data_IF_973488640931
#
_entry.id   IF_973488640931
#
_cell.length_a   1.000
_cell.length_b   1.000
_cell.length_c   1.000
_cell.angle_alpha   90.00
_cell.angle_beta   90.00
_cell.angle_gamma   90.00
#
_symmetry.space_group_name_H-M   'P 1'
#
loop_
_entity.id
_entity.type
_entity.pdbx_description
1 polymer ?
#
# COMPACT_ATOMS: atom_id res chain seq x y z
N UNK A 1 39.53 27.51 -28.25
CA UNK A 1 39.23 26.87 -29.65
C UNK A 1 40.19 25.66 -30.23
N UNK A 2 39.54 24.42 -30.38
CA UNK A 2 40.29 23.02 -30.55
C UNK A 2 41.08 22.36 -29.55
N UNK A 3 40.34 21.64 -29.04
CA UNK A 3 40.34 20.50 -27.93
C UNK A 3 40.46 19.12 -29.35
N UNK A 4 41.77 18.53 -29.26
CA UNK A 4 41.67 17.26 -30.30
C UNK A 4 42.29 16.50 -29.65
N UNK A 5 41.99 15.37 -28.79
CA UNK A 5 43.12 14.32 -27.52
C UNK A 5 42.61 13.47 -28.69
N UNK A 6 43.33 12.46 -29.23
CA UNK A 6 43.06 11.34 -29.77
C UNK A 6 43.80 10.39 -28.67
N UNK A 7 43.42 9.18 -28.82
CA UNK A 7 43.90 8.58 -28.03
C UNK A 7 43.17 6.71 -28.29
N UNK A 8 43.73 6.31 -29.17
CA UNK A 8 43.36 4.30 -29.13
C UNK A 8 43.45 4.08 -27.78
N UNK A 9 42.36 3.28 -27.68
CA UNK A 9 42.48 1.95 -26.67
C UNK A 9 42.38 0.83 -27.20
N UNK A 10 43.40 0.05 -27.10
CA UNK A 10 43.62 -1.49 -26.82
C UNK A 10 44.22 -1.64 -25.35
N UNK A 11 43.70 -2.57 -24.59
CA UNK A 11 43.89 -3.18 -23.36
C UNK A 11 43.15 -4.65 -23.40
N UNK A 12 43.81 -5.59 -23.87
CA UNK A 12 44.68 -6.61 -23.05
C UNK A 12 43.96 -7.03 -22.00
N UNK A 13 44.02 -8.12 -21.70
CA UNK A 13 43.62 -9.05 -20.69
C UNK A 13 44.45 -8.92 -19.18
N UNK A 14 44.31 -8.97 -18.28
CA UNK A 14 44.97 -9.60 -16.95
C UNK A 14 44.19 -10.08 -15.75
N UNK A 15 44.08 -11.16 -15.66
CA UNK A 15 43.66 -11.75 -14.18
C UNK A 15 44.94 -11.35 -12.64
N UNK A 16 43.68 -11.38 -12.36
CA UNK A 16 44.40 -10.24 -11.03
C UNK A 16 43.63 -11.18 -10.18
N UNK A 17 44.55 -12.62 -9.18
CA UNK A 17 44.25 -12.98 -8.62
C UNK A 17 44.14 -12.20 -7.06
N UNK A 18 43.32 -12.05 -6.13
CA UNK A 18 43.32 -11.34 -5.18
C UNK A 18 42.78 -12.79 -3.64
N UNK A 19 43.71 -13.35 -2.96
CA UNK A 19 43.60 -14.06 -2.20
C UNK A 19 42.86 -12.99 -0.55
N UNK A 20 41.90 -14.32 -0.27
CA UNK A 20 41.03 -13.13 1.02
C UNK A 20 41.32 -14.48 2.29
N UNK A 21 42.31 -14.08 2.90
CA UNK A 21 41.82 -15.34 3.97
C UNK A 21 40.96 -14.93 5.07
N UNK A 22 39.94 -16.14 5.23
CA UNK A 22 38.60 -16.27 6.36
C UNK A 22 38.85 -17.23 7.37
N UNK A 23 39.15 -16.89 8.46
CA UNK A 23 39.61 -17.37 9.31
C UNK A 23 38.19 -18.28 10.26
N UNK A 24 38.32 -20.03 9.75
CA UNK A 24 37.62 -21.02 10.02
C UNK A 24 37.15 -20.30 11.50
N UNK A 25 35.47 -20.10 11.64
CA UNK A 25 34.74 -19.82 12.68
C UNK A 25 34.00 -21.87 12.60
N UNK A 26 34.71 -22.50 13.29
CA UNK A 26 34.00 -24.14 13.39
C UNK A 26 32.23 -23.62 13.98
N UNK A 27 31.81 -23.98 12.95
CA UNK A 27 30.37 -24.40 13.23
C UNK A 27 29.84 -25.36 14.04
N UNK A 28 29.18 -25.37 15.00
CA UNK A 28 29.01 -26.74 15.95
C UNK A 28 28.18 -27.56 14.89
N UNK A 29 29.12 -29.13 14.71
CA UNK A 29 28.57 -30.13 13.83
C UNK A 29 27.30 -30.60 14.01
N UNK A 30 26.20 -30.67 13.14
CA UNK A 30 24.83 -31.09 13.07
C UNK A 30 24.94 -32.80 13.50
N UNK A 31 23.91 -33.04 13.52
CA UNK A 31 24.04 -34.64 13.96
C UNK A 31 24.07 -35.55 12.77
N UNK A 32 25.09 -36.35 12.06
CA UNK A 32 26.03 -36.48 10.96
C UNK A 32 24.70 -38.30 10.78
N UNK A 33 23.57 -37.55 9.97
CA UNK A 33 23.12 -38.76 9.48
C UNK A 33 23.99 -40.13 8.69
N UNK A 34 23.92 -41.08 9.28
CA UNK A 34 25.11 -42.17 8.24
C UNK A 34 25.58 -41.97 6.96
N UNK A 35 26.76 -41.57 7.10
CA UNK A 35 27.06 -41.40 5.39
C UNK A 35 27.39 -43.20 5.04
N UNK A 36 26.77 -43.60 3.58
CA UNK A 36 27.03 -44.89 3.08
C UNK A 36 28.35 -44.26 2.27
N UNK A 37 29.52 -45.10 2.46
CA UNK A 37 30.65 -45.18 1.55
C UNK A 37 30.54 -46.49 0.59
N UNK A 38 30.54 -46.22 -0.61
CA UNK A 38 30.48 -47.07 -1.63
C UNK A 38 31.51 -46.96 -2.66
N UNK A 39 32.65 -48.16 -2.78
CA UNK A 39 33.63 -48.46 -3.42
C UNK A 39 33.49 -47.84 -4.83
N UNK A 40 34.41 -47.40 -6.19
CA UNK A 40 33.65 -47.34 -7.15
C UNK A 40 33.17 -48.63 -7.96
N UNK A 41 33.65 -49.38 -7.63
CA UNK A 41 33.31 -51.07 -7.87
C UNK A 41 32.41 -51.47 -7.39
N UNK A 42 32.11 -50.99 -6.68
CA UNK A 42 30.75 -51.51 -6.21
C UNK A 42 29.03 -50.86 -6.75
N UNK A 43 29.61 -49.25 -7.50
CA UNK A 43 28.66 -48.48 -7.77
C UNK A 43 28.22 -49.14 -9.69
N UNK A 44 29.43 -49.38 -9.67
CA UNK A 44 29.48 -50.08 -10.96
C UNK A 44 28.61 -51.33 -11.29
N UNK A 45 29.00 -51.98 -10.40
CA UNK A 45 28.57 -53.98 -10.40
C UNK A 45 27.06 -53.28 -9.82
N UNK A 46 26.58 -52.32 -9.12
CA UNK A 46 24.98 -52.41 -8.63
C UNK A 46 24.49 -51.19 -9.93
N UNK A 47 24.91 -51.24 -10.60
CA UNK A 47 24.33 -50.30 -11.94
C UNK A 47 24.06 -49.11 -11.69
N UNK A 48 24.61 -48.64 -10.62
CA UNK A 48 24.57 -47.09 -9.98
C UNK A 48 24.49 -46.00 -10.85
N UNK A 49 23.55 -45.25 -11.11
CA UNK A 49 24.49 -44.24 -12.53
C UNK A 49 23.88 -42.39 -11.42
N UNK A 50 24.62 -42.11 -11.37
CA UNK A 50 24.57 -40.46 -10.70
C UNK A 50 24.74 -39.48 -11.74
N UNK A 51 23.39 -38.88 -11.69
CA UNK A 51 23.62 -37.81 -12.99
C UNK A 51 23.40 -36.11 -12.11
N UNK A 52 24.13 -35.22 -12.40
CA UNK A 52 24.24 -34.28 -11.74
C UNK A 52 22.57 -33.51 -11.67
N UNK A 53 22.42 -32.82 -10.34
CA UNK A 53 21.02 -32.62 -10.11
C UNK A 53 21.03 -31.77 -10.93
N UNK A 54 20.13 -31.39 -12.01
CA UNK A 54 19.86 -30.00 -12.70
C UNK A 54 19.11 -28.97 -11.97
N UNK A 55 19.42 -27.58 -12.20
CA UNK A 55 18.63 -26.98 -11.29
C UNK A 55 17.23 -26.81 -11.92
N UNK A 56 16.22 -26.71 -11.19
CA UNK A 56 14.70 -26.38 -11.76
C UNK A 56 14.19 -25.59 -10.97
N UNK A 57 13.32 -24.56 -11.89
CA UNK A 57 13.11 -23.15 -11.48
C UNK A 57 11.40 -23.95 -10.95
N UNK A 58 10.90 -23.62 -9.71
CA UNK A 58 9.65 -24.47 -9.15
C UNK A 58 9.12 -22.75 -8.63
N UNK A 59 7.32 -22.52 -9.69
CA UNK A 59 6.56 -21.51 -9.23
C UNK A 59 6.15 -22.49 -8.24
N UNK A 60 5.77 -21.85 -6.86
CA UNK A 60 4.71 -22.54 -5.97
C UNK A 60 3.50 -22.09 -6.37
N UNK A 61 2.51 -23.18 -6.38
CA UNK A 61 0.98 -22.31 -6.81
C UNK A 61 0.09 -22.88 -5.69
N UNK A 62 -0.42 -21.72 -5.03
CA UNK A 62 -1.18 -21.61 -3.69
C UNK A 62 -2.96 -21.87 -4.25
N UNK A 63 -3.21 -22.41 -3.86
CA UNK A 63 -4.78 -22.57 -3.73
C UNK A 63 -5.52 -21.73 -2.56
N UNK A 64 -6.06 -20.43 -2.69
CA UNK A 64 -6.44 -20.01 -2.10
C UNK A 64 -8.26 -19.90 -1.96
N UNK A 65 -8.63 -19.61 -0.98
CA UNK A 65 -10.45 -19.43 -1.03
C UNK A 65 -10.86 -17.46 -1.80
N UNK A 66 -11.15 -17.55 -2.59
CA UNK A 66 -11.98 -15.70 -3.11
C UNK A 66 -13.62 -15.88 -3.03
N UNK A 67 -13.61 -14.35 -2.67
CA UNK A 67 -15.00 -14.18 -2.65
C UNK A 67 -15.60 -12.89 -2.74
N UNK A 68 -16.40 -12.79 -3.48
CA UNK A 68 -16.74 -11.47 -4.15
C UNK A 68 -17.52 -10.72 -3.14
N UNK A 69 -16.78 -9.37 -2.86
CA UNK A 69 -17.08 -8.24 -2.00
C UNK A 69 -18.11 -7.61 -2.99
N UNK A 70 -19.38 -7.21 -2.07
CA UNK A 70 -20.31 -5.99 -2.52
C UNK A 70 -19.17 -4.57 -2.55
N UNK A 71 -19.57 -4.00 -3.85
CA UNK A 71 -18.73 -2.46 -3.98
C UNK A 71 -19.55 -1.51 -3.58
N UNK A 72 -20.98 -1.83 -2.94
CA UNK A 72 -21.77 -0.58 -2.50
C UNK A 72 -20.95 0.21 -1.06
N UNK A 73 -20.25 -0.17 -0.10
CA UNK A 73 -19.94 0.02 1.11
C UNK A 73 -18.63 1.10 0.72
N UNK A 74 -18.27 0.43 -0.10
CA UNK A 74 -16.60 1.13 -0.66
C UNK A 74 -17.29 2.62 -1.10
N UNK A 75 -18.09 2.75 -2.37
CA UNK A 75 -18.44 3.31 -2.73
C UNK A 75 -19.40 4.79 -2.22
N UNK A 76 -19.66 4.08 -0.92
CA UNK A 76 -20.91 4.97 0.21
C UNK A 76 -19.52 5.78 0.97
N UNK A 77 -18.30 4.65 1.36
CA UNK A 77 -17.58 5.39 2.01
C UNK A 77 -16.76 6.50 1.27
N UNK A 78 -16.32 6.44 -0.14
CA UNK A 78 -15.67 7.25 -1.22
C UNK A 78 -16.48 8.56 -0.91
N UNK A 79 -18.00 8.62 -1.40
CA UNK A 79 -18.73 9.59 -1.07
C UNK A 79 -18.60 10.26 0.22
N UNK A 80 -18.63 10.04 1.12
CA UNK A 80 -18.99 10.21 2.61
C UNK A 80 -17.07 10.92 3.00
N UNK A 81 -16.18 10.59 2.46
CA UNK A 81 -14.84 10.96 2.40
C UNK A 81 -15.12 12.21 1.66
N UNK A 82 -15.71 12.70 0.67
CA UNK A 82 -15.77 14.11 -0.24
C UNK A 82 -16.28 14.60 0.42
N UNK A 83 -17.40 14.18 1.06
CA UNK A 83 -18.72 15.37 1.91
C UNK A 83 -17.87 15.86 2.94
N UNK A 84 -17.18 14.85 3.83
CA UNK A 84 -15.44 15.57 4.67
C UNK A 84 -15.44 16.28 4.42
N UNK A 85 -14.44 16.22 3.26
CA UNK A 85 -13.64 17.29 2.89
C UNK A 85 -14.15 18.33 2.55
N UNK A 86 -15.49 18.52 1.53
CA UNK A 86 -15.95 19.67 0.95
C UNK A 86 -16.57 20.53 2.50
N UNK A 87 -17.15 19.90 3.37
CA UNK A 87 -17.51 20.36 4.66
C UNK A 87 -16.02 20.90 5.61
N UNK A 88 -14.81 20.35 5.34
CA UNK A 88 -13.74 21.28 6.11
C UNK A 88 -13.56 22.35 5.08
N UNK A 89 -13.25 22.07 3.43
CA UNK A 89 -12.98 23.03 2.93
C UNK A 89 -13.93 24.50 3.11
N UNK A 90 -15.56 23.82 3.77
CA UNK A 90 -16.31 25.02 3.47
C UNK A 90 -15.81 25.90 4.88
N UNK A 91 -16.18 24.94 5.80
CA UNK A 91 -15.35 25.63 7.05
C UNK A 91 -14.00 26.66 7.43
N UNK A 92 -13.26 26.20 6.22
CA UNK A 92 -12.05 26.73 6.27
C UNK A 92 -12.06 28.17 5.95
N UNK A 93 -13.01 27.92 4.65
CA UNK A 93 -13.33 29.45 3.85
C UNK A 93 -14.39 30.30 4.89
N UNK A 94 -14.99 29.63 5.76
CA UNK A 94 -15.58 30.96 6.25
C UNK A 94 -15.13 31.39 7.54
N UNK A 95 -13.39 30.43 8.12
CA UNK A 95 -12.80 30.96 8.95
C UNK A 95 -12.36 32.14 8.55
N UNK A 96 -11.43 32.03 7.58
CA UNK A 96 -10.72 33.11 6.99
C UNK A 96 -11.50 34.57 6.93
N UNK A 97 -12.64 33.71 6.21
CA UNK A 97 -13.81 35.25 5.98
C UNK A 97 -13.42 35.51 6.94
N UNK A 98 -14.42 35.20 8.07
CA UNK A 98 -14.65 35.83 8.98
C UNK A 98 -13.32 36.95 10.26
N UNK A 99 -12.50 36.32 10.13
CA UNK A 99 -10.95 36.76 10.72
C UNK A 99 -11.19 37.51 9.65
N UNK A 100 -10.65 37.63 8.56
CA UNK A 100 -10.27 39.19 7.85
C UNK A 100 -11.60 39.99 8.48
N UNK A 101 -12.88 40.22 8.53
CA UNK A 101 -13.57 40.76 8.97
C UNK A 101 -13.61 41.02 10.47
N UNK A 102 -13.68 40.67 11.30
CA UNK A 102 -13.00 40.87 12.33
C UNK A 102 -11.86 41.54 12.65
N UNK A 103 -10.39 41.90 11.70
CA UNK A 103 -9.28 42.17 11.78
C UNK A 103 -10.23 43.60 10.75
N UNK A 104 -10.67 43.68 10.44
CA UNK A 104 -11.61 45.18 9.24
C UNK A 104 -12.21 46.26 10.54
N UNK A 105 -13.29 45.32 11.05
CA UNK A 105 -13.68 46.14 12.32
C UNK A 105 -12.90 46.38 12.98
N UNK A 106 -11.88 45.44 14.09
CA UNK A 106 -11.05 46.05 14.63
C UNK A 106 -9.99 47.48 14.59
N UNK A 107 -10.00 47.86 13.17
CA UNK A 107 -9.17 48.36 12.28
C UNK A 107 -10.03 49.78 12.31
N UNK A 108 -11.28 50.24 11.93
CA UNK A 108 -11.99 50.82 11.88
C UNK A 108 -12.55 51.73 12.83
N UNK A 109 -13.26 50.66 13.74
CA UNK A 109 -12.78 50.98 15.48
C UNK A 109 -12.17 51.79 15.95
N UNK A 110 -10.67 51.95 15.81
CA UNK A 110 -9.33 52.54 15.94
C UNK A 110 -9.38 53.60 14.98
N UNK A 111 -9.71 53.52 13.85
CA UNK A 111 -9.74 54.97 13.19
C UNK A 111 -10.74 55.79 13.23
N UNK A 112 -10.80 56.15 14.29
CA UNK A 112 -11.42 57.21 14.67
C UNK A 112 -13.22 56.94 15.17
N UNK A 113 -13.57 55.67 15.68
CA UNK A 113 -14.53 55.09 16.17
C UNK A 113 -16.19 54.62 14.67
N UNK A 114 -15.78 54.53 13.21
CA UNK A 114 -16.02 54.40 12.35
C UNK A 114 -16.85 53.18 12.57
N UNK A 115 -16.85 52.47 13.36
CA UNK A 115 -17.57 51.12 14.09
C UNK A 115 -17.74 51.19 14.89
N UNK A 116 -18.75 50.77 15.76
CA UNK A 116 -18.97 50.38 17.37
C UNK A 116 -18.74 49.60 17.62
N UNK A 117 -18.17 49.97 19.11
CA UNK A 117 -17.03 48.65 19.54
C UNK A 117 -17.90 47.03 19.63
N UNK A 118 -19.49 47.65 19.95
CA UNK A 118 -20.48 46.24 19.68
C UNK A 118 -20.32 45.56 18.46
N UNK A 119 -19.69 45.83 17.33
CA UNK A 119 -19.81 45.73 15.79
C UNK A 119 -18.74 44.71 16.10
N UNK A 120 -17.56 45.44 16.19
CA UNK A 120 -15.75 45.32 16.30
C UNK A 120 -16.58 43.49 17.37
N UNK A 121 -16.51 43.94 18.70
CA UNK A 121 -16.91 42.33 19.02
C UNK A 121 -17.51 41.51 18.82
N UNK A 122 -18.75 41.91 17.62
CA UNK A 122 -19.97 40.59 17.17
C UNK A 122 -18.85 40.32 16.19
N UNK A 123 -18.09 41.27 15.82
CA UNK A 123 -17.31 40.23 14.70
C UNK A 123 -16.06 39.67 14.86
N UNK A 124 -15.44 39.67 16.25
CA UNK A 124 -14.67 38.76 16.94
C UNK A 124 -15.07 37.88 17.58
N UNK A 125 -16.17 37.82 17.91
CA UNK A 125 -16.94 36.29 18.55
C UNK A 125 -17.31 35.34 17.12
N UNK A 126 -17.45 36.05 16.02
CA UNK A 126 -17.77 35.46 14.71
C UNK A 126 -17.20 34.84 14.24
N UNK A 127 -15.42 35.36 14.34
CA UNK A 127 -14.17 34.65 14.05
C UNK A 127 -13.81 33.34 15.05
N UNK A 128 -14.25 33.69 16.42
CA UNK A 128 -13.96 32.34 17.26
C UNK A 128 -14.88 31.72 17.14
N UNK A 129 -16.37 31.87 16.30
CA UNK A 129 -17.07 30.80 16.04
C UNK A 129 -16.86 29.71 15.05
N UNK A 130 -16.42 30.67 13.70
CA UNK A 130 -16.56 30.06 12.37
C UNK A 130 -14.70 29.29 12.67
N UNK A 131 -13.78 29.99 13.99
CA UNK A 131 -12.58 28.62 14.22
C UNK A 131 -12.71 27.26 14.88
N UNK A 132 -13.54 27.26 15.29
CA UNK A 132 -14.23 26.48 16.32
C UNK A 132 -14.69 25.35 15.29
N UNK A 133 -15.62 25.79 14.52
CA UNK A 133 -16.20 24.69 13.28
C UNK A 133 -15.28 24.55 12.45
N UNK A 134 -14.35 25.18 11.91
CA UNK A 134 -13.21 24.92 11.04
C UNK A 134 -12.81 23.52 11.88
N UNK A 135 -11.96 23.49 13.11
CA UNK A 135 -11.34 22.91 14.24
C UNK A 135 -12.34 21.51 14.29
N UNK A 136 -13.78 21.56 14.10
CA UNK A 136 -14.27 20.25 14.31
C UNK A 136 -14.67 19.75 12.97
N UNK A 137 -14.86 20.48 11.83
CA UNK A 137 -15.13 20.13 10.61
C UNK A 137 -13.34 18.92 10.58
N UNK A 138 -12.15 19.33 10.72
CA UNK A 138 -11.38 18.96 10.92
C UNK A 138 -10.79 18.02 11.60
N UNK A 139 -11.65 17.62 12.72
CA UNK A 139 -11.78 16.21 13.05
C UNK A 139 -12.69 15.47 12.73
N UNK A 140 -13.78 15.69 12.22
CA UNK A 140 -14.30 14.81 11.80
C UNK A 140 -13.64 14.31 10.44
N UNK A 141 -13.17 14.97 9.62
CA UNK A 141 -12.88 14.01 8.48
C UNK A 141 -11.12 13.90 8.65
N UNK A 142 -10.48 13.67 9.67
CA UNK A 142 -9.50 12.67 10.52
C UNK A 142 -10.13 11.40 11.22
N UNK A 143 -11.28 11.37 11.63
CA UNK A 143 -12.14 10.51 12.23
C UNK A 143 -12.41 9.57 10.70
N UNK A 144 -13.21 9.90 10.02
CA UNK A 144 -13.84 9.67 8.55
C UNK A 144 -12.49 9.11 8.05
N UNK A 145 -11.32 9.41 7.82
CA UNK A 145 -10.03 8.85 7.26
C UNK A 145 -9.87 7.94 7.90
N UNK A 146 -9.71 7.96 9.30
CA UNK A 146 -9.27 6.66 9.99
C UNK A 146 -10.02 5.15 10.11
N UNK A 147 -11.31 5.41 10.05
CA UNK A 147 -12.49 4.66 9.69
C UNK A 147 -12.04 4.15 8.21
N UNK A 148 -12.17 5.16 7.26
CA UNK A 148 -11.88 4.14 5.98
C UNK A 148 -10.60 3.42 6.09
N UNK A 149 -9.40 3.91 6.74
CA UNK A 149 -8.51 2.81 6.99
C UNK A 149 -8.79 1.51 7.46
N UNK A 150 -9.07 1.70 8.77
CA UNK A 150 -9.46 0.45 9.63
C UNK A 150 -10.68 -0.62 9.02
N UNK A 151 -11.03 0.13 8.22
CA UNK A 151 -12.25 -1.20 7.47
C UNK A 151 -11.93 -1.39 6.50
N UNK A 152 -11.03 -0.82 5.42
CA UNK A 152 -10.47 -1.14 4.08
C UNK A 152 -8.99 -0.62 3.73
N UNK A 153 -8.07 -1.17 4.28
CA UNK A 153 -6.86 -0.87 4.73
C UNK A 153 -6.52 0.41 3.54
N UNK A 154 -4.70 0.78 4.11
CA UNK A 154 -4.49 2.12 3.56
C UNK A 154 -4.52 2.26 1.97
N UNK A 155 -4.98 0.81 1.16
CA UNK A 155 -4.69 0.88 -0.40
C UNK A 155 -5.89 1.62 -1.03
N UNK A 156 -7.24 1.03 -0.10
CA UNK A 156 -8.85 1.29 -0.75
C UNK A 156 -9.13 2.35 -0.11
N UNK A 157 -8.81 3.20 1.28
CA UNK A 157 -8.76 4.05 2.07
C UNK A 157 -7.83 5.39 1.11
N UNK A 158 -6.75 5.30 0.46
CA UNK A 158 -6.52 6.01 -0.31
C UNK A 158 -6.83 6.57 -1.37
N UNK A 159 -7.09 5.36 -2.59
CA UNK A 159 -8.06 5.58 -3.65
C UNK A 159 -9.69 6.04 -3.32
N UNK A 160 -10.36 5.94 -2.34
CA UNK A 160 -11.46 6.40 -1.62
C UNK A 160 -11.09 8.21 -1.01
N UNK A 161 -10.37 8.49 -0.73
CA UNK A 161 -9.99 9.59 -0.81
C UNK A 161 -9.66 10.72 -1.92
N UNK A 162 -9.19 9.76 -3.10
CA UNK A 162 -9.14 10.50 -4.47
C UNK A 162 -10.50 10.92 -4.99
N UNK A 163 -11.80 10.37 -4.68
CA UNK A 163 -13.65 10.35 -5.17
C UNK A 163 -13.69 9.28 -5.53
N UNK A 164 -14.89 9.09 -5.82
CA UNK A 164 -15.95 7.99 -6.53
C UNK A 164 -14.90 7.48 -8.35
N UNK A 165 -14.72 8.42 -8.74
CA UNK A 165 -14.16 8.16 -9.86
C UNK A 165 -13.40 7.28 -10.15
N UNK A 166 -12.47 6.84 -9.02
CA UNK A 166 -11.33 5.90 -9.21
C UNK A 166 -12.39 4.43 -8.64
N UNK A 167 -13.12 4.18 -8.68
CA UNK A 167 -13.81 3.21 -8.57
C UNK A 167 -15.07 3.11 -9.91
N UNK A 168 -14.76 3.84 -10.36
CA UNK A 168 -15.76 3.74 -11.82
C UNK A 168 -16.10 2.11 -13.00
N UNK A 169 -15.06 2.06 -12.77
CA UNK A 169 -14.92 0.45 -13.01
C UNK A 169 -16.18 -0.46 -12.11
N UNK A 170 -15.97 -0.19 -10.51
CA UNK A 170 -16.77 -1.40 -9.82
C UNK A 170 -18.33 -0.67 -9.78
N UNK A 171 -18.50 1.08 -9.80
CA UNK A 171 -20.10 1.20 -10.16
C UNK A 171 -20.60 0.98 -11.10
N UNK A 172 -19.98 0.28 -12.39
CA UNK A 172 -20.41 0.48 -13.47
C UNK A 172 -20.96 -1.65 -13.29
N UNK A 173 -20.26 -2.03 -12.58
CA UNK A 173 -20.21 -3.88 -12.44
C UNK A 173 -19.58 -4.63 -13.67
N UNK A 174 -18.04 -3.48 -14.39
CA UNK A 174 -17.74 -3.61 -15.14
C UNK A 174 -16.14 -4.71 -14.46
N UNK A 175 -16.24 -4.16 -13.18
CA UNK A 175 -14.99 -4.63 -12.24
C UNK A 175 -15.68 -5.05 -11.28
N UNK A 176 -14.99 -6.37 -9.87
CA UNK A 176 -15.38 -6.51 -9.19
C UNK A 176 -14.18 -6.81 -8.11
N UNK A 177 -14.69 -6.45 -7.08
CA UNK A 177 -13.55 -6.59 -6.23
C UNK A 177 -13.52 -7.76 -5.14
N UNK A 178 -12.11 -8.48 -4.92
CA UNK A 178 -12.63 -9.98 -3.98
C UNK A 178 -11.55 -9.93 -2.94
N UNK A 179 -12.09 -10.41 -2.05
CA UNK A 179 -11.48 -10.99 -1.04
C UNK A 179 -10.83 -12.45 -0.93
N UNK A 180 -8.93 -12.18 -0.57
CA UNK A 180 -8.97 -13.26 -1.02
C UNK A 180 -8.08 -14.54 0.28
N UNK A 181 -8.37 -15.08 1.22
CA UNK A 181 -7.91 -15.72 2.21
C UNK A 181 -7.29 -16.63 1.71
N UNK A 182 -5.29 -17.01 2.26
CA UNK A 182 -4.94 -17.62 1.88
C UNK A 182 -4.66 -19.03 3.63
N UNK A 183 -4.55 -20.18 3.13
CA UNK A 183 -4.35 -21.06 3.76
C UNK A 183 -3.48 -20.50 4.99
N UNK A 184 -3.54 -21.04 6.08
CA UNK A 184 -2.67 -20.96 7.48
C UNK A 184 -1.44 -21.37 6.92
N UNK A 185 -0.12 -20.44 7.37
CA UNK A 185 1.30 -20.72 6.89
C UNK A 185 1.75 -20.33 5.77
N UNK A 186 0.88 -19.93 4.70
CA UNK A 186 0.99 -19.09 3.61
C UNK A 186 2.10 -18.07 3.33
N UNK A 187 3.12 -17.90 2.91
CA UNK A 187 3.95 -17.03 2.65
C UNK A 187 3.20 -15.98 1.60
N UNK A 188 3.09 -14.55 2.14
CA UNK A 188 3.02 -13.56 0.99
C UNK A 188 3.00 -13.90 -0.33
N UNK A 189 2.00 -13.31 -0.81
CA UNK A 189 2.23 -13.66 -2.39
C UNK A 189 2.90 -12.57 -3.27
N UNK A 190 4.43 -13.27 -3.82
CA UNK A 190 5.45 -12.38 -4.15
C UNK A 190 5.16 -11.96 -5.83
N UNK A 191 4.10 -12.77 -5.93
CA UNK A 191 3.16 -12.20 -7.59
C UNK A 191 1.92 -11.06 -7.24
N UNK A 192 1.56 -10.07 -8.10
CA UNK A 192 0.79 -8.88 -8.41
C UNK A 192 -0.67 -9.89 -8.81
N UNK A 193 -0.50 -10.90 -9.49
CA UNK A 193 -1.76 -11.36 -10.65
C UNK A 193 -1.99 -12.83 -10.10
N UNK A 194 -3.36 -12.97 -10.02
CA UNK A 194 -3.97 -14.36 -9.62
C UNK A 194 -4.60 -14.76 -10.94
N UNK A 195 -4.66 -16.06 -10.95
CA UNK A 195 -5.70 -16.88 -12.46
C UNK A 195 -7.39 -17.50 -11.14
N UNK A 196 -8.13 -16.68 -11.75
CA UNK A 196 -9.26 -17.51 -11.56
C UNK A 196 -9.88 -18.23 -12.45
N UNK A 197 -10.36 -19.58 -12.40
CA UNK A 197 -10.99 -20.90 -12.79
C UNK A 197 -12.22 -20.70 -12.27
N UNK A 198 -12.92 -20.40 -13.30
CA UNK A 198 -14.15 -20.90 -13.23
C UNK A 198 -14.98 -21.73 -13.60
N UNK A 199 -16.17 -22.67 -13.47
CA UNK A 199 -16.34 -23.92 -13.34
C UNK A 199 -16.76 -24.41 -15.01
N UNK A 200 -17.08 -22.91 -15.68
CA UNK A 200 -17.45 -23.16 -17.09
C UNK A 200 -15.80 -23.02 -18.25
N UNK A 201 -14.47 -23.29 -17.42
CA UNK A 201 -13.31 -23.18 -18.34
C UNK A 201 -12.58 -22.24 -18.85
N UNK A 202 -13.62 -20.49 -18.29
CA UNK A 202 -13.20 -19.61 -18.42
C UNK A 202 -12.38 -19.34 -17.32
N UNK A 203 -10.60 -17.80 -17.74
CA UNK A 203 -9.88 -17.85 -17.06
C UNK A 203 -9.94 -16.44 -16.75
N UNK A 204 -10.28 -16.02 -15.48
CA UNK A 204 -10.18 -14.42 -15.22
C UNK A 204 -9.16 -14.09 -14.34
N UNK A 205 -8.46 -12.91 -14.67
CA UNK A 205 -7.52 -12.50 -14.03
C UNK A 205 -7.46 -11.24 -13.50
N UNK A 206 -7.56 -11.28 -11.41
CA UNK A 206 -7.16 -10.54 -11.14
C UNK A 206 -5.98 -9.71 -10.43
N UNK A 207 -5.84 -8.81 -10.16
CA UNK A 207 -4.74 -7.51 -9.84
C UNK A 207 -4.51 -7.38 -8.09
N UNK A 208 -3.73 -7.62 -7.57
CA UNK A 208 -3.18 -7.13 -5.98
C UNK A 208 -3.29 -6.24 -5.86
N UNK A 209 -4.59 -5.47 -4.98
CA UNK A 209 -4.58 -4.13 -4.63
C UNK A 209 -3.50 -4.19 -3.30
N UNK A 210 -3.26 -4.86 -2.54
CA UNK A 210 -3.31 -4.73 -0.47
C UNK A 210 -3.22 -5.98 -0.08
N UNK A 211 -2.92 -5.69 0.98
CA UNK A 211 -3.35 -6.82 2.12
C UNK A 211 -4.68 -5.90 2.92
N UNK A 212 -6.15 -6.97 3.14
CA UNK A 212 -6.94 -6.82 3.52
C UNK A 212 -6.65 -6.54 5.43
N UNK A 213 -7.59 -5.25 5.83
CA UNK A 213 -7.61 -4.85 7.41
C UNK A 213 -8.26 -5.99 7.72
N UNK A 214 -9.57 -7.20 7.25
CA UNK A 214 -10.62 -7.98 7.52
C UNK A 214 -10.15 -8.98 7.45
N UNK A 215 -10.20 -9.68 8.34
CA UNK A 215 -9.93 -11.61 8.32
C UNK A 215 -10.99 -12.23 8.34
N UNK A 216 -10.99 -13.16 7.24
CA UNK A 216 -12.02 -14.02 6.61
C UNK A 216 -12.29 -14.74 7.95
N UNK A 217 -13.65 -14.97 8.01
CA UNK A 217 -13.95 -15.80 9.21
C UNK A 217 -14.18 -17.09 9.20
N UNK A 218 -14.28 -18.19 7.97
CA UNK A 218 -13.52 -18.95 7.70
C UNK A 218 -11.94 -19.82 7.68
N UNK A 219 -11.73 -19.04 7.43
CA UNK A 219 -9.70 -19.11 7.11
C UNK A 219 -8.86 -18.06 8.34
N UNK A 220 -8.21 -18.58 8.78
CA UNK A 220 -7.70 -18.24 10.03
C UNK A 220 -6.67 -17.91 9.10
N UNK A 221 -5.93 -17.19 7.57
CA UNK A 221 -5.28 -17.16 7.32
C UNK A 221 -5.12 -15.40 6.86
N UNK A 222 -3.72 -15.09 6.31
CA UNK A 222 -3.92 -13.81 5.94
C UNK A 222 -4.33 -13.45 4.75
N UNK A 223 -4.94 -12.18 4.51
CA UNK A 223 -6.05 -12.04 3.49
C UNK A 223 -5.90 -10.62 2.99
N UNK A 224 -6.34 -11.00 1.89
CA UNK A 224 -5.81 -9.77 0.56
C UNK A 224 -6.86 -9.07 -0.08
#
# INVERSE_FOLDING_TARGET
>A
MSTHSRYCRHACSIVGCVLVFAGAHAAPAAPAHGSVTLTPASVTASGIQVAPLAESRYARQIRAIATVLDPQPLLALAAQLQTARAALDAANAQAHAATAEAKRATALHRDGDNTSLREAQAAAAAAAAARAKQVAAAADARAERATARAQWGAVLAGEAESGSRSFGALADGSAALLAVALPPGSAAPAGRTIHIHEENGGVLTATLIGPSSRADPVVQGPTY
#
